data_IF_244704655223
#
_entry.id   IF_244704655223
#
_cell.length_a   1.000
_cell.length_b   1.000
_cell.length_c   1.000
_cell.angle_alpha   90.00
_cell.angle_beta   90.00
_cell.angle_gamma   90.00
#
_symmetry.space_group_name_H-M   'P 1'
#
loop_
_entity.id
_entity.type
_entity.pdbx_description
1 polymer ?
#
# COMPACT_ATOMS: atom_id res chain seq x y z
N UNK A 1 -13.40 66.06 28.90
CA UNK A 1 -13.95 65.19 27.56
C UNK A 1 -13.59 63.79 27.46
N UNK A 2 -14.07 63.02 28.22
CA UNK A 2 -14.04 61.50 28.39
C UNK A 2 -14.21 61.05 26.83
N UNK A 3 -13.69 60.37 26.09
CA UNK A 3 -14.19 59.58 24.93
C UNK A 3 -14.34 58.13 25.62
N UNK A 4 -15.34 57.70 25.47
CA UNK A 4 -16.28 56.21 25.67
C UNK A 4 -15.67 55.27 24.99
N UNK A 5 -14.62 54.64 24.66
CA UNK A 5 -14.12 53.83 23.46
C UNK A 5 -15.50 52.66 23.44
N UNK A 6 -16.15 52.41 22.65
CA UNK A 6 -16.93 51.45 21.79
C UNK A 6 -16.71 50.25 21.85
N UNK A 7 -16.78 48.98 22.51
CA UNK A 7 -15.85 48.44 22.24
C UNK A 7 -17.09 47.03 21.17
N UNK A 8 -17.05 47.26 19.86
CA UNK A 8 -17.91 46.42 18.71
C UNK A 8 -17.28 44.79 18.76
N UNK A 9 -18.48 44.46 19.40
CA UNK A 9 -18.90 43.15 19.93
C UNK A 9 -18.50 42.36 17.95
N UNK A 10 -17.60 41.41 17.93
CA UNK A 10 -17.61 40.71 16.76
C UNK A 10 -18.97 40.33 16.62
N UNK A 11 -19.63 40.54 15.07
CA UNK A 11 -20.65 39.66 14.51
C UNK A 11 -20.80 37.92 14.67
N UNK A 12 -21.47 37.49 15.08
CA UNK A 12 -21.50 35.79 15.18
C UNK A 12 -21.84 35.62 13.78
N UNK A 13 -20.51 34.81 13.27
CA UNK A 13 -20.86 34.18 11.51
C UNK A 13 -21.96 33.30 12.00
N UNK A 14 -23.33 33.35 11.66
CA UNK A 14 -24.95 32.59 11.43
C UNK A 14 -24.26 32.18 10.29
N UNK A 15 -23.44 30.84 10.39
CA UNK A 15 -23.75 30.07 8.71
C UNK A 15 -24.93 29.44 9.04
N UNK A 16 -26.12 30.02 7.84
CA UNK A 16 -27.24 28.94 7.63
C UNK A 16 -27.51 27.50 7.32
N UNK A 17 -28.46 27.29 8.06
CA UNK A 17 -28.58 25.68 8.88
C UNK A 17 -28.50 25.05 7.68
N UNK A 18 -28.95 24.95 6.67
CA UNK A 18 -29.07 24.40 5.43
C UNK A 18 -26.94 24.35 4.65
N UNK A 19 -26.16 24.61 5.24
CA UNK A 19 -24.79 24.62 4.96
C UNK A 19 -24.15 24.00 6.04
N UNK A 20 -24.39 24.08 7.14
CA UNK A 20 -24.52 22.86 7.94
C UNK A 20 -25.11 21.44 7.56
N UNK A 21 -25.96 21.69 7.28
CA UNK A 21 -26.72 20.03 6.60
C UNK A 21 -25.42 19.42 5.81
N UNK A 22 -25.68 20.53 4.08
CA UNK A 22 -24.37 19.80 3.21
C UNK A 22 -23.02 19.51 3.89
N UNK A 23 -22.50 20.36 4.36
CA UNK A 23 -20.92 19.77 5.40
C UNK A 23 -21.49 18.63 6.22
N UNK A 24 -22.65 18.18 6.77
CA UNK A 24 -23.10 16.91 7.32
C UNK A 24 -23.20 15.63 6.41
N UNK A 25 -24.01 15.61 5.53
CA UNK A 25 -24.43 15.23 4.33
C UNK A 25 -22.93 14.83 3.45
N UNK A 26 -21.77 15.53 3.24
CA UNK A 26 -20.61 15.60 2.48
C UNK A 26 -19.92 14.59 3.33
N UNK A 27 -20.07 14.51 4.55
CA UNK A 27 -19.12 13.39 5.60
C UNK A 27 -19.51 12.46 5.33
N UNK A 28 -21.25 12.03 4.97
CA UNK A 28 -21.58 11.22 5.46
C UNK A 28 -21.48 10.31 3.64
N UNK A 29 -20.69 10.42 2.86
CA UNK A 29 -20.36 10.40 1.79
C UNK A 29 -19.16 9.42 1.72
N UNK A 30 -19.36 7.40 1.89
CA UNK A 30 -18.23 6.70 2.36
C UNK A 30 -17.30 6.93 1.09
N UNK A 31 -16.23 7.22 1.42
CA UNK A 31 -14.82 7.16 0.48
C UNK A 31 -14.41 6.21 0.31
N UNK A 32 -14.60 5.81 -1.62
CA UNK A 32 -14.23 4.69 -2.06
C UNK A 32 -13.21 3.83 -1.52
N UNK A 33 -13.50 2.89 -0.64
CA UNK A 33 -12.00 1.91 -0.29
C UNK A 33 -11.49 1.05 -1.32
N UNK A 34 -10.65 1.37 -1.58
CA UNK A 34 -9.75 0.33 -2.71
C UNK A 34 -9.51 -0.38 -2.27
N UNK A 35 -10.43 -1.56 -2.04
CA UNK A 35 -8.87 -2.48 -1.08
C UNK A 35 -8.46 -3.59 -2.42
N UNK A 36 -7.22 -3.37 -2.88
CA UNK A 36 -6.66 -3.58 -3.84
C UNK A 36 -5.72 -4.83 -3.39
N UNK A 37 -6.98 -6.16 -4.02
CA UNK A 37 -6.26 -7.31 -4.15
C UNK A 37 -5.25 -7.79 -5.10
N UNK A 38 -4.70 -6.99 -5.47
CA UNK A 38 -3.67 -7.31 -6.95
C UNK A 38 -2.20 -7.81 -6.33
N UNK A 39 -1.59 -8.20 -7.47
CA UNK A 39 -0.26 -8.74 -7.41
C UNK A 39 -0.15 -7.07 -6.70
N UNK A 40 1.61 -7.67 -6.06
CA UNK A 40 2.72 -6.03 -6.09
C UNK A 40 3.89 -6.18 -6.62
N UNK A 41 3.95 -5.69 -7.84
CA UNK A 41 5.08 -6.03 -8.75
C UNK A 41 6.65 -5.35 -8.04
N UNK A 42 7.69 -5.70 -7.49
CA UNK A 42 9.23 -4.80 -7.24
C UNK A 42 9.97 -5.29 -8.58
N UNK A 43 10.44 -4.00 -9.22
CA UNK A 43 10.97 -3.99 -9.88
C UNK A 43 12.38 -2.22 -9.80
N UNK A 44 12.26 -1.99 -8.40
CA UNK A 44 13.12 -0.87 -7.92
C UNK A 44 14.59 -0.94 -8.56
N UNK A 45 14.50 -2.35 -7.68
CA UNK A 45 16.13 -2.73 -8.00
C UNK A 45 16.76 -4.12 -9.04
N UNK A 46 15.77 -5.04 -9.37
CA UNK A 46 15.83 -6.01 -10.58
C UNK A 46 15.87 -5.24 -11.85
N UNK A 47 15.63 -4.31 -11.60
CA UNK A 47 15.69 -3.80 -13.69
C UNK A 47 16.92 -2.94 -13.73
N UNK A 48 17.79 -2.78 -12.39
CA UNK A 48 18.69 -1.53 -12.55
C UNK A 48 19.91 -3.13 -12.59
N UNK A 49 19.70 -4.23 -12.09
CA UNK A 49 20.75 -5.12 -12.29
C UNK A 49 20.86 -6.13 -12.78
N UNK A 50 19.75 -5.93 -14.36
CA UNK A 50 19.57 -6.97 -15.44
C UNK A 50 18.43 -8.59 -15.03
N UNK A 51 18.02 -7.94 -13.82
CA UNK A 51 17.30 -9.38 -13.18
C UNK A 51 15.71 -8.75 -13.55
N UNK A 52 14.92 -9.96 -13.89
CA UNK A 52 13.60 -10.16 -13.94
C UNK A 52 12.79 -9.05 -12.26
N UNK A 53 11.52 -9.21 -12.45
CA UNK A 53 10.91 -8.04 -11.33
C UNK A 53 10.80 -9.16 -10.76
N UNK A 54 10.44 -8.90 -9.44
CA UNK A 54 9.52 -10.09 -8.30
C UNK A 54 7.76 -9.84 -8.47
N UNK A 55 7.48 -10.93 -9.07
CA UNK A 55 5.81 -10.48 -8.83
C UNK A 55 5.18 -11.13 -7.65
N UNK A 56 4.64 -10.32 -6.65
CA UNK A 56 3.81 -10.59 -5.63
C UNK A 56 2.70 -11.10 -5.12
N UNK A 57 2.93 -12.33 -5.42
CA UNK A 57 1.20 -12.46 -5.57
C UNK A 57 0.35 -11.89 -4.32
N UNK A 58 0.44 -11.45 -3.82
CA UNK A 58 -0.41 -10.30 -2.67
C UNK A 58 -1.70 -11.41 -1.91
N UNK A 59 -2.61 -11.93 -2.94
CA UNK A 59 -3.80 -12.92 -2.50
C UNK A 59 -3.82 -14.08 -2.41
N UNK A 60 -2.40 -14.96 -2.01
CA UNK A 60 -1.78 -15.77 -1.92
C UNK A 60 -0.95 -16.02 -0.73
N UNK A 61 -0.54 -14.63 -0.25
CA UNK A 61 -0.09 -14.56 1.16
C UNK A 61 -1.21 -14.58 2.06
N UNK A 62 -2.12 -13.38 1.63
CA UNK A 62 -3.19 -12.94 2.30
C UNK A 62 -4.51 -13.99 2.98
N UNK A 63 -4.83 -15.23 2.01
CA UNK A 63 -5.32 -16.35 2.89
C UNK A 63 -4.78 -17.77 3.74
N UNK A 64 -3.42 -17.02 4.04
CA UNK A 64 -2.29 -17.84 5.05
C UNK A 64 -2.10 -16.77 5.87
N UNK A 65 -2.09 -15.49 5.74
CA UNK A 65 -1.81 -14.54 7.10
C UNK A 65 -2.38 -13.84 6.71
N UNK A 66 -2.88 -12.99 8.31
CA UNK A 66 -3.25 -11.86 8.67
C UNK A 66 -2.26 -10.93 7.93
N UNK A 67 -3.14 -9.61 7.88
CA UNK A 67 -2.36 -8.34 7.66
C UNK A 67 -1.33 -7.65 8.21
N UNK A 68 -1.28 -7.67 9.43
CA UNK A 68 -0.35 -7.56 11.01
C UNK A 68 1.17 -8.32 10.74
N UNK A 69 0.72 -9.55 10.17
CA UNK A 69 2.26 -10.31 10.09
C UNK A 69 3.35 -9.69 9.08
N UNK A 70 2.91 -9.00 7.95
CA UNK A 70 3.61 -8.50 7.34
C UNK A 70 3.66 -7.13 7.17
N UNK A 71 2.42 -6.22 7.78
CA UNK A 71 2.88 -4.82 7.89
C UNK A 71 3.32 -4.21 9.03
N UNK A 72 2.92 -5.25 9.79
CA UNK A 72 3.95 -4.96 11.87
C UNK A 72 4.75 -5.58 12.04
N UNK A 73 4.96 -6.91 12.47
CA UNK A 73 5.62 -7.59 12.42
C UNK A 73 7.33 -7.88 11.65
N UNK A 74 6.62 -7.75 10.22
CA UNK A 74 8.19 -7.98 9.45
C UNK A 74 8.05 -6.47 8.67
N UNK A 75 7.40 -5.38 8.66
CA UNK A 75 7.66 -4.10 8.69
C UNK A 75 7.95 -3.45 7.35
N UNK A 76 6.73 -4.19 6.52
CA UNK A 76 6.29 -4.37 4.82
C UNK A 76 5.23 -2.56 4.88
N UNK A 77 5.83 -1.69 4.51
CA UNK A 77 5.06 -0.61 4.25
C UNK A 77 3.41 -1.13 3.35
N UNK A 78 2.56 -0.01 3.85
CA UNK A 78 1.12 -0.73 3.08
C UNK A 78 1.18 0.11 1.55
N UNK A 79 2.16 1.08 1.72
CA UNK A 79 1.75 1.59 0.06
C UNK A 79 2.95 0.85 -0.69
N UNK A 80 2.69 0.42 -1.77
CA UNK A 80 3.23 -0.25 -3.15
C UNK A 80 4.38 0.54 -3.52
N UNK A 81 5.74 0.17 -4.05
CA UNK A 81 6.98 1.20 -3.86
C UNK A 81 7.95 1.12 -2.63
N UNK A 82 6.84 1.59 -1.78
CA UNK A 82 7.84 2.52 -0.73
C UNK A 82 8.50 1.72 -0.01
N UNK A 83 8.57 0.51 0.14
CA UNK A 83 9.54 -0.60 0.70
C UNK A 83 11.13 -0.01 -0.29
N UNK A 84 12.15 -0.41 0.23
CA UNK A 84 13.31 -1.09 -0.24
C UNK A 84 13.94 -1.96 0.10
N UNK A 85 14.05 -2.96 -0.68
CA UNK A 85 14.47 -4.60 -0.10
C UNK A 85 15.08 -4.35 -1.47
N UNK A 86 16.20 -5.31 -0.02
CA UNK A 86 17.70 -5.75 -0.91
C UNK A 86 17.67 -7.25 -0.85
N UNK A 87 18.09 -8.10 -1.72
CA UNK A 87 18.36 -9.66 -1.81
C UNK A 87 19.68 -9.41 -0.60
N UNK A 88 20.52 -9.09 0.03
CA UNK A 88 20.88 -9.40 1.14
C UNK A 88 19.98 -9.01 2.24
N UNK A 89 19.18 -8.04 2.36
CA UNK A 89 18.14 -8.35 3.50
C UNK A 89 17.52 -9.68 3.44
N UNK A 90 17.21 -9.65 2.13
CA UNK A 90 16.33 -11.15 2.06
C UNK A 90 16.94 -12.80 2.76
N UNK A 91 18.41 -12.86 2.25
CA UNK A 91 18.94 -13.69 2.23
C UNK A 91 20.09 -13.46 4.10
N UNK A 92 19.65 -12.05 4.35
CA UNK A 92 20.09 -11.72 5.91
C UNK A 92 18.27 -12.41 6.80
N UNK A 93 17.47 -13.06 6.36
CA UNK A 93 16.20 -13.16 6.90
C UNK A 93 15.04 -12.17 7.34
N UNK A 94 15.37 -10.93 6.34
CA UNK A 94 14.74 -9.87 6.78
C UNK A 94 13.55 -10.09 5.59
N UNK A 95 12.30 -9.56 5.76
CA UNK A 95 11.21 -9.43 4.44
C UNK A 95 11.02 -10.28 4.27
N UNK A 96 10.91 -10.39 2.97
CA UNK A 96 10.60 -12.06 2.27
C UNK A 96 11.36 -13.30 3.36
N UNK A 97 12.58 -12.85 3.43
CA UNK A 97 13.58 -14.09 4.01
C UNK A 97 13.04 -14.49 5.37
N UNK A 98 12.27 -13.30 6.13
CA UNK A 98 11.56 -14.39 7.12
C UNK A 98 10.85 -15.14 7.15
N UNK A 99 10.39 -15.61 6.14
CA UNK A 99 9.46 -16.81 5.89
C UNK A 99 10.31 -17.23 4.65
N UNK A 100 10.33 -17.02 3.53
CA UNK A 100 11.36 -17.95 2.28
C UNK A 100 12.65 -18.30 3.14
N UNK A 101 12.77 -19.37 3.66
CA UNK A 101 14.23 -19.48 4.61
C UNK A 101 14.51 -20.96 4.43
N UNK A 102 13.69 -22.04 3.42
CA UNK A 102 13.51 -23.10 3.32
C UNK A 102 13.60 -23.82 4.86
N UNK A 103 12.56 -23.15 5.46
CA UNK A 103 11.86 -23.68 6.61
C UNK A 103 10.45 -23.84 6.79
N UNK A 104 10.11 -22.20 6.33
CA UNK A 104 8.51 -22.13 6.36
C UNK A 104 8.48 -22.37 4.67
N UNK A 105 8.95 -21.67 4.03
CA UNK A 105 8.76 -21.81 3.04
C UNK A 105 10.12 -21.90 1.86
N UNK A 106 10.28 -22.19 0.87
CA UNK A 106 11.52 -21.98 -0.26
C UNK A 106 11.74 -21.13 0.11
N UNK A 107 13.77 -21.20 -0.11
CA UNK A 107 14.48 -20.05 0.23
C UNK A 107 15.18 -19.30 -1.01
N UNK A 108 15.90 -18.48 -0.50
CA UNK A 108 16.11 -17.13 -1.89
C UNK A 108 17.08 -17.80 -2.91
N UNK A 109 17.34 -18.96 -3.16
CA UNK A 109 18.70 -20.16 -3.92
C UNK A 109 17.40 -19.93 -5.03
N UNK A 110 15.72 -20.24 -4.84
CA UNK A 110 15.06 -20.26 -5.97
C UNK A 110 14.45 -19.10 -7.06
N UNK A 111 15.59 -18.76 -7.44
CA UNK A 111 15.74 -17.22 -8.14
C UNK A 111 14.63 -16.92 -9.08
N UNK A 112 14.19 -18.00 -9.94
CA UNK A 112 12.72 -18.27 -10.97
C UNK A 112 11.42 -17.43 -9.59
N UNK A 113 11.35 -18.52 -8.93
CA UNK A 113 10.26 -18.53 -8.00
C UNK A 113 9.33 -17.07 -7.44
N UNK A 114 10.82 -16.36 -7.17
CA UNK A 114 10.45 -14.46 -6.92
C UNK A 114 11.12 -13.46 -8.16
N UNK A 115 11.57 -14.11 -9.08
CA UNK A 115 11.69 -13.36 -10.33
C UNK A 115 11.02 -13.52 -11.42
N UNK A 116 10.03 -14.21 -11.34
CA UNK A 116 8.77 -14.04 -12.33
C UNK A 116 8.59 -13.45 -13.47
N UNK A 117 8.49 -11.99 -13.39
CA UNK A 117 7.99 -10.94 -13.91
C UNK A 117 8.71 -10.73 -15.38
N UNK A 118 7.57 -10.27 -15.99
CA UNK A 118 8.42 -9.83 -17.52
C UNK A 118 9.35 -8.54 -17.56
N UNK A 119 10.27 -8.85 -18.46
CA UNK A 119 10.95 -7.09 -18.35
C UNK A 119 10.44 -6.29 -18.59
N UNK A 120 10.87 -4.91 -17.99
CA UNK A 120 10.13 -3.42 -17.74
C UNK A 120 8.88 -3.41 -17.65
N UNK A 121 8.30 -4.42 -16.66
CA UNK A 121 7.25 -3.93 -15.94
C UNK A 121 7.84 -3.69 -14.39
N UNK A 122 6.47 -1.91 -14.47
CA UNK A 122 7.08 -1.25 -13.79
C UNK A 122 6.58 -1.28 -12.20
N UNK A 123 7.37 -1.10 -11.32
CA UNK A 123 7.02 -1.64 -9.62
C UNK A 123 5.54 -1.08 -9.36
N UNK A 124 4.45 -1.59 -8.60
CA UNK A 124 3.56 -0.80 -8.55
C UNK A 124 2.36 -2.34 -7.84
N UNK A 125 0.67 -2.34 -8.22
CA UNK A 125 -0.08 -2.96 -8.02
C UNK A 125 -0.20 -3.55 -9.35
N UNK A 126 -0.23 -5.03 -9.78
CA UNK A 126 -1.20 -5.26 -11.00
C UNK A 126 -2.24 -6.51 -10.65
N UNK A 127 -3.61 -6.23 -11.59
CA UNK A 127 -4.74 -6.55 -11.22
C UNK A 127 -5.31 -6.08 -10.15
N UNK A 128 -6.62 -5.39 -10.55
CA UNK A 128 -7.22 -5.28 -8.96
C UNK A 128 -8.42 -5.68 -10.01
N UNK A 129 -9.91 -4.22 -9.86
CA UNK A 129 -10.85 -5.01 -10.26
C UNK A 129 -11.21 -4.99 -11.58
N UNK A 130 -10.18 -4.98 -12.63
CA UNK A 130 -9.98 -5.11 -13.92
C UNK A 130 -9.29 -6.28 -14.56
N UNK A 131 -8.73 -7.09 -13.52
CA UNK A 131 -8.35 -8.51 -13.90
C UNK A 131 -9.53 -8.88 -14.36
N UNK A 132 -9.86 -9.83 -15.14
CA UNK A 132 -10.67 -10.83 -15.49
C UNK A 132 -10.64 -12.35 -14.51
N UNK A 133 -10.32 -12.06 -13.13
CA UNK A 133 -10.01 -13.46 -12.92
C UNK A 133 -8.56 -14.07 -12.81
N UNK A 134 -7.99 -15.12 -11.93
CA UNK A 134 -6.96 -15.83 -11.86
C UNK A 134 -6.08 -16.20 -13.13
N UNK A 135 -5.24 -15.85 -13.06
CA UNK A 135 -4.54 -16.26 -14.45
C UNK A 135 -4.94 -15.63 -16.04
N UNK A 136 -5.02 -14.71 -16.07
CA UNK A 136 -4.63 -13.58 -17.23
C UNK A 136 -3.11 -12.65 -16.29
N UNK A 137 -2.36 -13.28 -16.62
CA UNK A 137 -0.97 -12.83 -16.64
C UNK A 137 -0.44 -12.26 -17.58
#
# INVERSE_FOLDING_TARGET
>A
MKRRIECQQPFPLQLPEWMILLALLTLLVPSPVFAEYGDVVFNKRAEKTGVRPVIFPHWFHRIRFKCNVCHTEIGFKMRAGANDIHMADIKDGKFCGACHNNQIAWGPENCNLCHSGLAGLKSGIRGGNTTGGPGKW
#
